data_IF_643418816963
#
_entry.id   IF_643418816963
#
_cell.length_a   1.000
_cell.length_b   1.000
_cell.length_c   1.000
_cell.angle_alpha   90.00
_cell.angle_beta   90.00
_cell.angle_gamma   90.00
#
_symmetry.space_group_name_H-M   'P 1'
#
loop_
_entity.id
_entity.type
_entity.pdbx_description
1 polymer ?
#
# COMPACT_ATOMS: atom_id res chain seq x y z
N UNK A 1 3.50 -3.11 -9.80
CA UNK A 1 3.69 -2.98 -8.28
C UNK A 1 4.83 -2.61 -7.59
N UNK A 2 5.19 -1.96 -6.25
CA UNK A 2 6.36 -2.17 -5.76
C UNK A 2 7.17 -3.79 -5.92
N UNK A 3 8.30 -3.67 -6.15
CA UNK A 3 9.68 -4.68 -6.55
C UNK A 3 8.63 -6.06 -7.10
N UNK A 4 8.31 -5.80 -8.62
CA UNK A 4 7.64 -6.41 -9.20
C UNK A 4 8.45 -7.14 -9.81
N UNK A 5 9.48 -7.15 -10.52
CA UNK A 5 10.76 -7.57 -11.25
C UNK A 5 11.58 -8.45 -10.52
N UNK A 6 11.70 -7.92 -9.12
CA UNK A 6 12.82 -8.24 -7.79
C UNK A 6 12.08 -9.87 -7.69
N UNK A 7 10.58 -9.80 -7.01
CA UNK A 7 9.57 -10.79 -6.92
C UNK A 7 9.63 -11.70 -7.93
N UNK A 8 9.48 -11.01 -9.07
CA UNK A 8 9.60 -12.47 -10.17
C UNK A 8 10.84 -13.48 -10.00
N UNK A 9 11.76 -12.62 -10.37
CA UNK A 9 13.11 -13.22 -10.21
C UNK A 9 12.97 -14.34 -8.90
N UNK A 10 12.95 -13.62 -7.81
CA UNK A 10 13.00 -14.21 -6.63
C UNK A 10 12.19 -15.94 -6.49
N UNK A 11 11.00 -15.35 -7.25
CA UNK A 11 9.68 -16.74 -7.06
C UNK A 11 10.32 -17.68 -7.89
N UNK A 12 10.77 -17.28 -9.44
CA UNK A 12 11.63 -18.44 -10.37
C UNK A 12 12.52 -18.90 -9.54
N UNK A 13 13.29 -18.12 -8.96
CA UNK A 13 14.39 -18.84 -8.25
C UNK A 13 13.95 -19.91 -7.39
N UNK A 14 13.01 -19.57 -6.51
CA UNK A 14 12.91 -20.54 -5.43
C UNK A 14 11.88 -21.86 -5.80
N UNK A 15 11.05 -21.20 -7.58
CA UNK A 15 10.55 -22.64 -8.04
C UNK A 15 10.99 -23.60 -8.30
N UNK A 16 12.52 -23.44 -8.57
CA UNK A 16 13.29 -24.69 -8.97
C UNK A 16 13.85 -25.41 -7.63
N UNK A 17 14.15 -24.56 -6.78
CA UNK A 17 13.85 -25.02 -5.29
C UNK A 17 12.65 -26.45 -4.85
N UNK A 18 11.57 -25.47 -4.79
CA UNK A 18 10.12 -26.69 -4.58
C UNK A 18 10.16 -27.89 -5.23
N UNK A 19 10.99 -27.77 -6.15
CA UNK A 19 10.62 -29.10 -7.75
C UNK A 19 11.33 -30.21 -7.04
N UNK A 20 12.56 -29.66 -5.92
CA UNK A 20 13.50 -31.15 -5.60
C UNK A 20 12.79 -31.29 -4.32
N UNK A 21 12.33 -33.11 -3.93
CA UNK A 21 12.11 -33.19 -2.91
C UNK A 21 12.91 -33.71 -1.21
N UNK A 22 14.57 -33.70 -1.97
CA UNK A 22 15.63 -33.35 -0.90
C UNK A 22 16.68 -31.99 -1.75
N UNK A 23 17.21 -31.46 -0.72
CA UNK A 23 18.07 -30.53 -1.19
C UNK A 23 19.62 -30.92 -0.62
N UNK A 24 20.77 -30.50 -1.56
CA UNK A 24 21.96 -30.57 -1.54
C UNK A 24 22.37 -29.28 -0.94
N UNK A 25 23.72 -29.15 -0.57
CA UNK A 25 24.38 -27.55 -0.26
C UNK A 25 24.55 -27.20 -1.42
N UNK A 26 24.99 -27.40 -2.85
CA UNK A 26 25.18 -27.63 -4.00
C UNK A 26 23.66 -26.77 -4.40
N UNK A 27 22.45 -26.86 -3.92
CA UNK A 27 21.35 -26.70 -4.65
C UNK A 27 21.28 -25.25 -3.60
N UNK A 28 21.29 -25.43 -1.95
CA UNK A 28 21.13 -24.04 -2.11
C UNK A 28 22.25 -23.23 -2.30
N UNK A 29 23.64 -23.32 -2.87
CA UNK A 29 24.20 -22.34 -3.33
C UNK A 29 23.85 -22.22 -4.52
N UNK A 30 23.65 -23.24 -5.70
CA UNK A 30 22.97 -22.34 -6.88
C UNK A 30 21.95 -21.64 -6.79
N UNK A 31 20.95 -21.78 -5.83
CA UNK A 31 19.64 -20.60 -5.43
C UNK A 31 20.32 -19.30 -5.05
N UNK A 32 21.25 -19.49 -4.34
CA UNK A 32 21.66 -18.09 -3.48
C UNK A 32 22.65 -17.37 -4.48
N UNK A 33 22.94 -17.96 -5.56
CA UNK A 33 23.54 -17.24 -7.05
C UNK A 33 22.62 -16.61 -7.61
N UNK A 34 21.23 -17.15 -7.76
CA UNK A 34 20.49 -16.72 -8.62
C UNK A 34 19.88 -15.63 -7.63
N UNK A 35 19.76 -15.49 -6.33
CA UNK A 35 19.15 -14.18 -5.85
C UNK A 35 20.18 -13.29 -5.10
N UNK A 36 21.22 -13.87 -5.17
CA UNK A 36 22.49 -12.43 -5.39
C UNK A 36 22.27 -11.78 -6.56
N UNK A 37 22.41 -12.75 -7.95
CA UNK A 37 22.12 -12.07 -9.15
C UNK A 37 20.69 -10.72 -9.42
N UNK A 38 19.41 -11.45 -8.70
CA UNK A 38 18.51 -10.96 -8.88
C UNK A 38 18.44 -9.18 -7.77
N UNK A 39 18.80 -9.67 -6.92
CA UNK A 39 19.00 -8.49 -5.91
C UNK A 39 20.05 -7.28 -6.04
N UNK A 40 21.47 -7.63 -7.29
CA UNK A 40 22.36 -6.98 -7.85
C UNK A 40 21.72 -5.89 -9.00
N UNK A 41 20.73 -6.88 -9.58
CA UNK A 41 19.69 -6.10 -11.02
C UNK A 41 18.45 -5.16 -10.33
N UNK A 42 18.23 -5.39 -8.80
CA UNK A 42 17.64 -4.79 -8.14
C UNK A 42 18.08 -3.41 -7.80
N UNK A 43 19.50 -3.17 -7.81
CA UNK A 43 20.60 -2.29 -7.59
C UNK A 43 20.42 -1.89 -6.14
N UNK A 44 20.71 -3.52 -4.85
CA UNK A 44 20.74 -3.01 -3.90
C UNK A 44 22.08 -3.23 -3.74
N UNK A 45 22.68 -2.66 -2.79
CA UNK A 45 24.15 -2.22 -2.34
C UNK A 45 24.80 -3.92 -1.91
N UNK A 46 26.43 -3.89 -3.45
CA UNK A 46 27.01 -4.93 -3.49
C UNK A 46 27.28 -5.23 -2.09
N UNK A 47 28.05 -4.15 -0.82
CA UNK A 47 28.03 -5.21 0.27
C UNK A 47 27.07 -5.91 1.39
N UNK A 48 25.81 -5.28 0.77
CA UNK A 48 24.46 -5.42 1.84
C UNK A 48 23.56 -7.10 0.96
N UNK A 49 24.36 -7.17 -0.12
CA UNK A 49 23.77 -8.41 -0.98
C UNK A 49 25.04 -9.40 -0.56
N UNK A 50 26.59 -9.23 -0.68
CA UNK A 50 26.94 -9.82 0.08
C UNK A 50 26.97 -10.46 1.33
N UNK A 51 26.97 -9.63 2.72
CA UNK A 51 26.50 -10.11 3.71
C UNK A 51 24.99 -10.84 3.84
N UNK A 52 24.23 -10.56 2.89
CA UNK A 52 22.80 -11.30 2.98
C UNK A 52 22.69 -12.70 2.45
N UNK A 53 23.73 -13.23 1.37
CA UNK A 53 23.16 -14.06 0.77
C UNK A 53 24.71 -15.26 1.03
N UNK A 54 25.75 -14.48 2.24
CA UNK A 54 26.00 -15.38 3.00
C UNK A 54 25.69 -15.84 4.27
N UNK A 55 24.76 -14.84 5.01
CA UNK A 55 24.04 -15.13 6.25
C UNK A 55 23.16 -16.07 6.23
N UNK A 56 22.53 -16.19 4.75
CA UNK A 56 21.09 -17.05 4.39
C UNK A 56 21.97 -18.61 4.08
N UNK A 57 22.88 -18.26 3.20
CA UNK A 57 23.57 -19.85 3.10
C UNK A 57 23.91 -20.24 3.72
N UNK A 58 25.05 -19.88 4.92
CA UNK A 58 25.22 -20.42 6.67
C UNK A 58 24.35 -20.99 6.97
N UNK A 59 22.93 -19.88 7.18
CA UNK A 59 21.91 -20.65 7.81
C UNK A 59 21.13 -22.43 7.16
N UNK A 60 20.84 -21.99 5.52
CA UNK A 60 20.43 -22.90 4.85
C UNK A 60 21.07 -23.96 4.63
N UNK A 61 22.24 -24.41 4.66
CA UNK A 61 23.28 -25.32 4.70
C UNK A 61 23.14 -26.47 5.87
N UNK A 62 22.90 -25.91 6.94
CA UNK A 62 22.75 -26.50 8.33
C UNK A 62 21.77 -28.05 8.29
N UNK A 63 21.99 -28.96 8.78
CA UNK A 63 21.72 -30.12 8.23
C UNK A 63 20.33 -30.42 9.35
N UNK A 64 19.51 -29.64 10.33
CA UNK A 64 18.45 -29.25 10.73
C UNK A 64 17.69 -28.90 9.23
N UNK A 65 18.20 -28.08 8.40
CA UNK A 65 17.26 -27.78 7.12
C UNK A 65 17.34 -28.58 6.25
N UNK A 66 18.34 -29.56 5.86
CA UNK A 66 18.48 -29.92 4.93
C UNK A 66 17.43 -31.38 4.44
N UNK A 67 17.65 -32.01 6.18
CA UNK A 67 17.50 -33.05 6.66
C UNK A 67 15.81 -32.95 7.20
N UNK A 68 15.50 -31.81 6.70
CA UNK A 68 13.80 -31.35 7.00
C UNK A 68 12.50 -32.17 6.32
N UNK A 69 11.68 -32.59 6.62
CA UNK A 69 10.20 -32.73 5.66
C UNK A 69 9.78 -31.84 4.38
N UNK A 70 10.71 -30.90 4.58
CA UNK A 70 10.68 -29.28 3.41
C UNK A 70 11.58 -28.51 3.61
N UNK A 71 12.62 -28.90 2.99
CA UNK A 71 13.74 -28.55 2.88
C UNK A 71 13.74 -26.88 2.21
N UNK A 72 12.94 -27.01 0.81
CA UNK A 72 13.08 -25.98 0.09
C UNK A 72 11.98 -24.72 1.25
N UNK A 73 10.99 -24.95 1.91
CA UNK A 73 9.85 -24.16 2.86
C UNK A 73 10.93 -23.55 4.14
N UNK A 74 12.05 -24.58 3.88
CA UNK A 74 12.42 -23.79 5.34
C UNK A 74 13.73 -22.83 4.84
N UNK A 75 14.48 -23.10 3.52
CA UNK A 75 15.21 -21.93 2.89
C UNK A 75 14.63 -20.90 2.92
N UNK A 76 13.25 -20.88 1.84
CA UNK A 76 12.54 -19.30 1.52
C UNK A 76 12.01 -19.05 3.49
N UNK A 77 11.60 -18.89 4.28
CA UNK A 77 11.40 -19.02 5.36
C UNK A 77 12.96 -18.21 6.15
N UNK A 78 14.06 -18.89 6.17
CA UNK A 78 15.25 -18.04 5.98
C UNK A 78 15.52 -16.47 5.65
N UNK A 79 15.19 -16.62 3.80
CA UNK A 79 15.15 -15.70 3.05
C UNK A 79 14.41 -14.55 3.52
N UNK A 80 13.12 -14.95 4.09
CA UNK A 80 12.08 -13.60 4.50
C UNK A 80 12.57 -13.49 5.88
N UNK A 81 13.36 -14.01 6.76
CA UNK A 81 13.08 -13.62 7.93
C UNK A 81 14.43 -12.68 7.77
N UNK A 82 16.05 -12.61 6.98
CA UNK A 82 16.78 -11.87 6.88
C UNK A 82 16.36 -10.80 5.90
N UNK A 83 15.88 -11.04 4.62
CA UNK A 83 15.13 -9.83 4.22
C UNK A 83 14.53 -8.55 5.25
N UNK A 84 13.27 -9.86 6.09
CA UNK A 84 12.92 -8.80 7.59
C UNK A 84 13.64 -7.98 8.16
N UNK A 85 14.75 -9.00 8.43
CA UNK A 85 15.90 -8.21 9.81
C UNK A 85 16.99 -7.28 8.74
N UNK A 86 16.60 -6.98 7.62
CA UNK A 86 17.02 -6.22 6.36
C UNK A 86 17.06 -4.64 6.56
N UNK A 87 15.56 -5.07 6.71
CA UNK A 87 15.10 -3.97 6.69
C UNK A 87 14.25 -2.76 8.08
N UNK A 88 14.96 -4.18 8.87
CA UNK A 88 14.56 -3.37 10.82
C UNK A 88 13.59 -4.10 11.67
N UNK A 89 13.52 -5.37 11.31
CA UNK A 89 12.26 -6.21 11.65
C UNK A 89 11.19 -6.01 12.20
N UNK A 90 11.13 -4.71 12.38
CA UNK A 90 9.75 -3.70 12.92
C UNK A 90 9.38 -2.54 12.36
N UNK A 91 8.50 -2.53 12.65
CA UNK A 91 7.87 -1.01 11.96
C UNK A 91 7.76 0.04 13.13
N UNK A 92 8.94 1.14 12.81
CA UNK A 92 9.32 2.50 13.83
C UNK A 92 8.17 3.61 13.53
N UNK A 93 7.29 3.46 14.20
CA UNK A 93 5.97 4.82 14.68
C UNK A 93 6.88 5.70 14.18
N UNK A 94 6.73 7.42 14.25
CA UNK A 94 6.82 8.78 14.64
C UNK A 94 7.35 8.57 16.30
N UNK A 95 8.06 9.77 16.27
CA UNK A 95 8.92 9.81 17.52
C UNK A 95 8.15 11.25 17.72
N UNK A 96 6.74 11.15 18.56
CA UNK A 96 6.29 12.53 19.35
C UNK A 96 6.67 12.62 21.10
N UNK A 97 7.11 14.05 20.72
CA UNK A 97 7.05 14.66 22.01
C UNK A 97 5.88 14.54 23.22
N UNK A 98 6.60 14.39 24.52
CA UNK A 98 5.72 14.35 25.62
C UNK A 98 4.90 16.18 25.22
N UNK A 99 5.69 16.92 25.37
CA UNK A 99 5.35 18.65 24.80
C UNK A 99 4.50 18.72 23.55
N UNK A 100 3.98 19.13 23.45
CA UNK A 100 2.76 19.76 22.42
C UNK A 100 3.37 21.29 21.98
N UNK A 101 3.37 21.55 20.79
CA UNK A 101 3.15 20.73 19.96
C UNK A 101 4.60 19.93 19.59
N UNK A 102 4.56 18.36 18.84
CA UNK A 102 5.80 18.02 18.35
C UNK A 102 5.98 18.11 16.84
N UNK A 103 7.09 18.67 16.60
CA UNK A 103 8.17 19.13 15.46
C UNK A 103 8.44 18.10 14.72
N UNK A 104 7.92 17.77 13.41
CA UNK A 104 8.32 16.64 12.42
C UNK A 104 9.04 17.59 11.39
N UNK A 105 10.22 17.37 11.19
CA UNK A 105 10.61 18.17 10.02
C UNK A 105 11.56 17.59 8.96
N UNK A 106 10.41 17.94 7.80
CA UNK A 106 10.83 16.81 6.62
C UNK A 106 12.05 17.42 5.42
N UNK A 107 13.36 16.71 5.60
CA UNK A 107 14.18 16.82 4.85
C UNK A 107 14.10 16.12 3.50
N UNK A 108 14.72 16.31 2.54
CA UNK A 108 15.92 15.61 1.60
C UNK A 108 15.76 16.47 -0.24
N UNK A 109 15.96 15.81 -1.34
CA UNK A 109 16.39 16.29 -2.15
C UNK A 109 15.12 16.96 -2.77
N UNK A 110 15.42 17.95 -3.84
CA UNK A 110 14.15 18.41 -4.92
C UNK A 110 13.67 16.92 -5.58
N UNK A 111 12.00 17.26 -5.74
CA UNK A 111 11.47 16.03 -6.49
C UNK A 111 11.48 14.69 -5.67
N UNK A 112 12.30 14.51 -4.31
CA UNK A 112 11.43 13.43 -3.66
C UNK A 112 9.93 13.64 -3.20
N UNK A 113 9.25 14.00 -2.81
CA UNK A 113 7.88 14.28 -3.01
C UNK A 113 7.48 14.88 -1.23
N UNK A 114 9.11 15.56 -0.41
CA UNK A 114 8.33 15.95 0.64
C UNK A 114 7.59 16.82 0.53
N UNK A 115 6.42 17.86 0.37
CA UNK A 115 5.85 18.05 0.03
C UNK A 115 4.27 17.38 0.22
N UNK A 116 4.30 16.54 -0.71
CA UNK A 116 2.88 15.84 -1.32
C UNK A 116 2.91 15.11 0.02
N UNK A 117 3.90 14.23 0.19
CA UNK A 117 4.01 12.52 1.16
C UNK A 117 4.05 13.17 2.83
N UNK A 118 4.55 14.45 2.97
CA UNK A 118 4.50 15.28 4.16
C UNK A 118 2.98 15.47 4.66
N UNK A 119 2.21 16.30 3.45
CA UNK A 119 0.47 16.51 3.74
C UNK A 119 0.01 14.98 3.71
N UNK A 120 0.41 14.12 2.98
CA UNK A 120 -0.31 12.55 3.23
C UNK A 120 -0.22 11.66 4.60
N UNK A 121 0.95 12.06 5.45
CA UNK A 121 1.71 11.58 6.32
C UNK A 121 0.64 12.59 7.80
N UNK A 122 0.59 13.71 7.28
CA UNK A 122 -0.31 14.50 8.16
C UNK A 122 -1.70 14.41 7.85
N UNK A 123 -2.66 13.82 6.59
CA UNK A 123 -3.82 13.24 6.62
C UNK A 123 -3.96 11.91 7.61
N UNK A 124 -2.25 11.15 7.20
CA UNK A 124 -2.50 9.42 8.31
C UNK A 124 -2.87 10.07 9.52
N UNK A 125 -1.74 11.29 10.17
CA UNK A 125 -2.03 11.39 11.54
C UNK A 125 -3.18 12.23 12.05
N UNK A 126 -3.90 12.75 11.29
CA UNK A 126 -5.21 13.20 11.59
C UNK A 126 -6.49 12.20 11.56
N UNK A 127 -6.17 11.11 10.74
CA UNK A 127 -7.51 9.88 11.08
C UNK A 127 -7.06 9.36 12.17
N UNK A 128 -5.90 9.27 13.04
CA UNK A 128 -5.57 8.69 14.32
C UNK A 128 -5.76 9.96 15.23
N UNK A 129 -6.82 10.83 15.19
CA UNK A 129 -7.09 11.75 15.78
C UNK A 129 -5.83 13.01 16.27
N UNK A 130 -4.84 13.14 15.83
CA UNK A 130 -4.39 14.24 16.04
C UNK A 130 -4.46 15.28 15.42
N UNK A 131 -4.25 16.33 15.43
CA UNK A 131 -4.49 17.75 14.89
C UNK A 131 -3.01 18.32 14.25
N UNK A 132 -2.74 17.77 12.81
CA UNK A 132 -1.55 18.57 12.16
C UNK A 132 -1.71 20.04 11.54
N UNK A 133 -0.66 20.77 11.91
CA UNK A 133 -0.35 22.06 11.44
C UNK A 133 0.62 21.50 10.12
N UNK A 134 0.74 22.12 8.94
CA UNK A 134 1.51 22.29 8.24
C UNK A 134 2.33 23.66 7.81
N UNK A 135 3.66 23.69 7.27
CA UNK A 135 4.23 24.81 8.04
C UNK A 135 5.17 24.82 6.51
N UNK A 136 4.78 26.03 5.42
CA UNK A 136 5.60 26.16 4.51
C UNK A 136 6.97 26.98 4.42
N UNK A 137 8.03 26.03 4.88
CA UNK A 137 9.37 26.14 4.97
C UNK A 137 10.20 26.18 3.79
N UNK A 138 9.38 25.90 2.64
CA UNK A 138 10.16 25.64 1.23
C UNK A 138 10.16 27.01 0.55
N UNK A 139 10.38 28.28 1.06
CA UNK A 139 10.07 29.92 0.53
C UNK A 139 10.96 30.09 -1.04
N UNK A 140 11.51 29.18 -1.55
CA UNK A 140 12.11 29.31 -2.63
C UNK A 140 11.41 29.23 -4.00
N UNK A 141 10.59 28.44 -3.64
CA UNK A 141 9.50 27.99 -4.50
C UNK A 141 8.07 28.75 -4.01
N UNK A 142 7.68 29.68 -5.18
CA UNK A 142 6.22 30.12 -4.52
C UNK A 142 5.10 29.31 -5.08
N UNK A 143 5.45 28.43 -5.75
CA UNK A 143 4.43 27.44 -6.31
C UNK A 143 4.55 26.38 -5.30
N UNK A 144 5.45 25.95 -4.54
CA UNK A 144 5.72 24.92 -3.60
C UNK A 144 4.39 25.09 -2.29
N UNK A 145 4.65 26.39 -1.67
CA UNK A 145 3.64 27.27 -1.05
C UNK A 145 2.39 26.70 -1.00
N UNK A 146 1.75 27.24 -2.57
CA UNK A 146 0.63 27.28 -3.30
C UNK A 146 0.16 25.69 -3.44
N UNK A 147 1.22 25.20 -3.83
CA UNK A 147 0.85 23.57 -3.75
C UNK A 147 0.29 22.57 -2.08
N UNK A 148 1.47 23.01 -1.18
CA UNK A 148 0.89 22.83 0.52
C UNK A 148 -0.55 23.27 1.19
N UNK A 149 -0.78 24.57 0.54
CA UNK A 149 -2.12 25.01 0.47
C UNK A 149 -3.33 24.52 0.23
N UNK A 150 -2.84 23.98 -1.67
CA UNK A 150 -3.82 23.04 -2.19
C UNK A 150 -3.81 21.79 -1.60
N UNK A 151 -3.01 21.33 -1.20
CA UNK A 151 -2.97 19.49 -0.60
C UNK A 151 -3.53 19.86 0.93
N UNK A 152 -3.17 20.78 1.52
CA UNK A 152 -3.73 20.73 2.80
C UNK A 152 -5.41 21.01 3.18
N UNK A 153 -5.44 21.89 2.21
CA UNK A 153 -7.36 22.15 1.93
C UNK A 153 -7.95 20.81 1.63
N UNK A 154 -7.35 20.28 0.72
CA UNK A 154 -8.24 18.56 0.22
C UNK A 154 -7.99 17.65 1.65
N UNK A 155 -6.93 18.23 2.54
CA UNK A 155 -6.93 17.04 3.89
C UNK A 155 -7.70 17.50 4.80
N UNK A 156 -8.32 18.53 4.66
CA UNK A 156 -8.68 20.14 5.51
C UNK A 156 -7.97 19.67 6.80
N UNK A 157 -6.45 20.41 6.75
CA UNK A 157 -5.46 20.39 7.35
C UNK A 157 -4.90 22.32 7.20
N UNK A 158 -4.64 22.27 8.72
CA UNK A 158 -4.20 23.73 8.17
C UNK A 158 -2.70 24.01 7.34
N UNK A 159 -2.41 24.88 7.04
CA UNK A 159 -1.55 25.92 6.25
C UNK A 159 -1.19 26.83 7.27
N UNK A 160 0.35 26.63 7.58
CA UNK A 160 0.71 28.21 8.11
C UNK A 160 2.13 28.50 7.09
N UNK A 161 1.70 29.90 6.39
CA UNK A 161 2.87 30.38 5.60
C UNK A 161 3.18 32.01 5.95
N UNK A 162 4.21 32.43 5.32
CA UNK A 162 5.01 33.98 5.67
C UNK A 162 5.26 34.40 4.45
N UNK A 163 4.85 33.53 3.06
CA UNK A 163 5.13 33.95 2.16
C UNK A 163 6.80 34.01 1.63
N UNK A 164 7.42 34.51 1.09
CA UNK A 164 9.03 34.74 1.44
C UNK A 164 9.69 35.35 2.12
N UNK A 165 10.59 34.75 2.76
CA UNK A 165 11.09 35.02 4.04
C UNK A 165 12.30 33.64 4.46
N UNK A 166 12.80 34.29 5.44
CA UNK A 166 13.42 33.51 6.37
C UNK A 166 12.96 31.87 6.55
N UNK A 167 13.43 31.41 6.41
CA UNK A 167 12.52 30.05 6.25
C UNK A 167 12.79 29.55 8.36
N UNK A 168 13.77 29.74 9.04
CA UNK A 168 14.21 29.90 10.57
C UNK A 168 12.59 30.85 11.41
N UNK A 169 13.04 32.04 10.99
CA UNK A 169 11.30 32.48 11.25
C UNK A 169 10.39 32.14 11.11
N UNK A 170 10.09 31.58 9.95
CA UNK A 170 8.73 30.80 9.46
C UNK A 170 8.62 29.82 10.59
N UNK A 171 9.91 28.85 10.48
CA UNK A 171 9.25 27.54 11.57
C UNK A 171 9.03 27.66 12.81
N UNK A 172 9.68 28.77 13.78
CA UNK A 172 9.65 29.20 14.80
C UNK A 172 7.74 29.98 15.13
N UNK A 173 7.58 30.78 14.00
CA UNK A 173 6.44 31.55 13.93
C UNK A 173 5.05 30.18 14.11
N UNK A 174 5.61 29.52 12.66
CA UNK A 174 4.46 28.12 12.83
C UNK A 174 4.24 27.51 13.95
N UNK A 175 5.20 27.24 15.25
CA UNK A 175 5.21 26.41 16.00
C UNK A 175 4.02 27.44 17.38
N UNK A 176 4.57 28.38 17.08
CA UNK A 176 3.91 29.43 18.04
C UNK A 176 2.33 29.97 17.63
N UNK A 177 1.88 29.71 16.51
CA UNK A 177 0.99 29.69 16.01
C UNK A 177 0.26 27.87 16.08
N UNK A 178 1.21 26.91 16.13
CA UNK A 178 0.57 26.02 16.50
C UNK A 178 0.15 26.00 17.68
N UNK A 179 0.99 26.23 18.91
CA UNK A 179 0.44 26.41 20.57
C UNK A 179 -1.14 27.46 20.27
N UNK A 180 -0.43 28.38 20.25
CA UNK A 180 -2.41 29.47 20.07
C UNK A 180 -3.39 28.94 19.61
N UNK A 181 -3.02 27.98 18.88
CA UNK A 181 -4.84 27.55 17.83
C UNK A 181 -4.72 25.59 18.26
N UNK A 182 -4.19 25.32 19.30
CA UNK A 182 -4.16 23.94 19.49
C UNK A 182 -3.90 22.95 19.09
N UNK A 183 -2.99 22.46 17.64
CA UNK A 183 -2.40 22.06 17.26
C UNK A 183 -1.39 21.51 18.19
N UNK A 184 -1.48 20.00 17.80
CA UNK A 184 -0.69 19.27 18.60
C UNK A 184 0.45 18.43 17.55
N UNK A 185 0.63 18.76 16.59
CA UNK A 185 1.81 18.15 15.41
C UNK A 185 1.74 18.94 14.33
N UNK A 186 3.75 19.69 14.30
CA UNK A 186 3.59 20.61 13.20
C UNK A 186 4.19 19.64 12.55
N UNK A 187 4.12 20.00 10.99
CA UNK A 187 5.18 19.03 9.95
C UNK A 187 5.88 20.46 9.02
N UNK A 188 7.28 20.45 9.62
CA UNK A 188 7.91 21.50 8.94
C UNK A 188 8.38 20.90 7.02
N UNK A 189 7.51 21.34 6.30
CA UNK A 189 8.03 21.04 4.72
C UNK A 189 9.34 22.24 4.46
N UNK A 190 10.65 21.75 4.07
CA UNK A 190 11.87 22.78 4.31
C UNK A 190 12.06 22.50 2.85
N UNK A 191 12.57 23.09 2.08
CA UNK A 191 13.32 23.26 0.58
C UNK A 191 13.81 21.94 0.49
N UNK A 192 13.82 21.95 -0.72
CA UNK A 192 14.96 20.65 -1.75
C UNK A 192 15.71 21.82 -2.56
N UNK A 193 17.04 21.17 -2.59
CA UNK A 193 18.17 21.53 -4.23
C UNK A 193 18.24 20.33 -4.98
N UNK A 194 18.67 20.52 -6.22
CA UNK A 194 19.12 19.08 -6.84
C UNK A 194 20.21 18.32 -6.29
N UNK A 195 20.65 18.95 -5.35
CA UNK A 195 22.12 18.18 -5.18
C UNK A 195 22.78 18.61 -3.46
N UNK A 196 23.10 17.87 -3.17
CA UNK A 196 23.50 18.52 -1.86
C UNK A 196 24.49 19.11 -1.39
N UNK A 197 23.75 20.08 -1.09
CA UNK A 197 25.25 21.81 -1.12
C UNK A 197 25.54 22.13 0.40
N UNK A 198 26.48 22.89 0.66
CA UNK A 198 26.92 23.14 1.79
C UNK A 198 25.76 24.54 2.08
N UNK A 199 25.20 25.19 1.55
CA UNK A 199 24.20 26.17 1.83
C UNK A 199 22.74 25.63 2.36
N UNK A 200 22.34 24.43 1.98
CA UNK A 200 20.99 23.52 2.09
C UNK A 200 21.03 23.09 3.62
N UNK A 201 22.64 22.07 3.57
CA UNK A 201 22.61 21.43 4.99
C UNK A 201 22.75 22.92 6.49
N UNK A 202 23.64 23.87 5.70
CA UNK A 202 23.92 24.83 6.50
C UNK A 202 22.32 25.60 7.08
N UNK A 203 21.31 25.56 6.27
CA UNK A 203 19.82 25.96 5.96
C UNK A 203 19.37 25.39 7.45
N UNK A 204 19.36 23.59 7.04
CA UNK A 204 18.30 22.41 7.60
C UNK A 204 19.03 22.91 8.97
N UNK A 205 20.43 22.93 9.20
CA UNK A 205 20.73 23.01 10.79
C UNK A 205 20.63 23.76 11.61
N UNK A 206 20.12 24.97 10.92
CA UNK A 206 19.91 26.33 11.59
C UNK A 206 18.12 26.09 11.87
N UNK A 207 17.09 25.23 11.37
CA UNK A 207 16.06 25.12 11.31
C UNK A 207 15.85 24.22 12.71
N UNK A 208 16.58 22.76 12.51
CA UNK A 208 16.77 22.12 13.86
C UNK A 208 17.28 22.48 15.02
N UNK A 209 18.24 23.60 14.48
CA UNK A 209 18.88 24.00 16.46
C UNK A 209 17.79 24.95 16.78
N UNK A 210 17.02 25.83 15.64
CA UNK A 210 16.20 26.82 16.19
C UNK A 210 14.77 26.28 16.90
N UNK A 211 14.56 25.12 16.20
CA UNK A 211 12.98 24.37 16.63
C UNK A 211 12.52 23.08 17.77
N UNK A 212 14.33 22.70 17.45
CA UNK A 212 14.70 21.27 18.29
C UNK A 212 13.47 20.28 17.84
N UNK A 213 12.89 19.46 16.36
CA UNK A 213 12.53 18.55 15.95
C UNK A 213 12.40 17.66 16.95
N UNK A 214 10.86 16.56 17.55
CA UNK A 214 10.87 15.33 17.98
C UNK A 214 11.91 14.45 16.88
N UNK A 215 11.29 14.59 15.39
CA UNK A 215 11.24 13.89 14.23
C UNK A 215 12.48 14.77 13.13
N UNK A 216 13.14 14.20 13.02
CA UNK A 216 13.27 14.76 11.21
C UNK A 216 13.65 13.54 10.38
N UNK A 217 12.47 13.61 9.64
CA UNK A 217 11.88 12.76 8.52
C UNK A 217 12.81 12.98 6.97
N UNK A 218 13.70 12.23 6.57
CA UNK A 218 14.65 12.26 5.67
C UNK A 218 13.64 10.97 4.31
N UNK A 219 12.91 11.90 3.75
CA UNK A 219 12.38 11.71 2.50
C UNK A 219 13.06 11.45 0.91
N UNK A 220 13.01 10.42 0.04
CA UNK A 220 13.78 9.69 -0.43
C UNK A 220 13.10 8.92 -1.53
N UNK A 221 13.15 9.60 -2.59
CA UNK A 221 12.43 8.95 -4.07
C UNK A 221 13.45 7.34 -3.99
N UNK A 222 12.63 5.87 -4.06
CA UNK A 222 12.87 4.83 -3.81
C UNK A 222 13.50 4.48 -5.35
N UNK A 223 13.41 5.35 -6.63
CA UNK A 223 13.52 4.88 -7.76
C UNK A 223 15.09 5.89 -8.29
N UNK A 224 15.66 6.32 -7.17
CA UNK A 224 16.81 6.89 -7.44
C UNK A 224 18.49 5.46 -6.85
N UNK A 225 17.88 4.49 -6.65
CA UNK A 225 18.57 3.67 -6.62
C UNK A 225 19.18 3.51 -5.32
N UNK A 226 21.30 3.33 -5.64
CA UNK A 226 21.85 3.42 -4.94
C UNK A 226 22.40 4.78 -4.47
N UNK A 227 22.24 5.55 -5.27
CA UNK A 227 22.24 7.06 -5.04
C UNK A 227 21.34 7.45 -3.71
N UNK A 228 20.11 6.81 -3.36
CA UNK A 228 19.13 7.04 -2.04
C UNK A 228 19.85 6.96 -0.98
N UNK A 229 21.40 5.91 -0.54
CA UNK A 229 21.70 5.51 0.25
C UNK A 229 23.47 6.50 0.56
N UNK A 230 23.97 6.84 -0.72
CA UNK A 230 24.43 8.02 -0.35
C UNK A 230 23.94 9.57 0.10
N UNK A 231 22.93 9.59 -0.38
CA UNK A 231 22.06 10.72 0.04
C UNK A 231 21.54 10.95 1.46
N UNK A 232 21.07 9.39 2.02
CA UNK A 232 20.40 9.09 3.19
C UNK A 232 21.80 9.23 4.44
N UNK A 233 23.11 8.82 3.89
CA UNK A 233 24.42 9.15 4.66
C UNK A 233 25.06 10.33 4.61
N UNK A 234 24.91 11.48 3.69
CA UNK A 234 24.77 12.79 3.85
C UNK A 234 23.59 13.69 4.37
N UNK A 235 22.81 13.16 4.37
CA UNK A 235 21.63 13.59 5.59
C UNK A 235 22.13 13.25 7.09
N UNK A 236 21.85 12.46 7.51
CA UNK A 236 22.30 11.62 8.73
C UNK A 236 23.76 12.27 9.03
N UNK A 237 24.56 12.34 7.94
CA UNK A 237 26.01 12.92 8.89
C UNK A 237 26.03 13.98 9.26
N UNK A 238 24.61 14.99 8.46
CA UNK A 238 24.75 16.92 8.92
C UNK A 238 23.55 16.68 10.12
N UNK A 239 22.38 15.97 10.04
CA UNK A 239 21.55 16.32 10.80
C UNK A 239 20.99 15.42 11.60
N UNK A 240 21.63 14.12 11.68
CA UNK A 240 21.39 12.77 12.60
C UNK A 240 19.96 12.75 12.56
N UNK A 241 19.70 12.45 11.20
CA UNK A 241 17.97 11.93 10.90
C UNK A 241 17.24 10.87 11.79
N UNK A 242 16.22 11.17 11.99
CA UNK A 242 15.35 9.96 13.18
C UNK A 242 14.66 8.63 12.09
N UNK A 243 14.43 9.02 10.94
CA UNK A 243 14.26 7.79 9.97
C UNK A 243 13.84 8.28 8.74
N UNK A 244 13.40 7.71 7.98
CA UNK A 244 13.26 7.78 6.55
C UNK A 244 11.98 7.54 6.02
N UNK A 245 11.49 8.22 4.97
CA UNK A 245 10.24 7.84 3.99
C UNK A 245 10.36 7.71 2.71
N UNK A 246 10.54 6.13 2.33
CA UNK A 246 10.31 5.88 0.85
C UNK A 246 8.88 6.92 0.16
N UNK A 247 9.64 7.23 -1.24
CA UNK A 247 8.41 7.60 -2.19
C UNK A 247 8.35 6.66 -3.42
N UNK A 248 7.66 6.80 -4.47
CA UNK A 248 7.28 6.55 -5.26
C UNK A 248 7.62 4.75 -5.75
N UNK A 249 7.09 4.07 -4.17
CA UNK A 249 6.92 2.77 -4.49
C UNK A 249 6.17 1.92 -5.93
N UNK A 250 5.46 2.72 -5.49
CA UNK A 250 4.19 2.76 -6.84
C UNK A 250 4.73 2.27 -8.15
N UNK A 251 6.15 3.04 -8.30
CA UNK A 251 6.49 3.37 -9.97
C UNK A 251 7.89 1.99 -10.42
N UNK A 252 8.35 1.63 -11.13
CA UNK A 252 9.20 0.66 -11.45
C UNK A 252 10.79 0.33 -10.29
N UNK A 253 10.23 0.84 -9.01
CA UNK A 253 11.29 0.96 -8.26
C UNK A 253 12.00 -0.63 -7.75
N UNK A 254 12.93 -1.05 -8.46
CA UNK A 254 13.90 -1.90 -8.40
C UNK A 254 13.80 -2.67 -6.98
N UNK A 255 14.02 -1.62 -5.52
CA UNK A 255 13.56 -2.23 -4.53
C UNK A 255 15.43 -1.54 -3.96
N UNK A 256 16.11 -1.71 -4.24
CA UNK A 256 17.92 -1.59 -4.22
C UNK A 256 17.76 -0.50 -2.96
N UNK A 257 17.22 0.64 -2.97
CA UNK A 257 16.93 1.44 -2.16
C UNK A 257 16.45 1.26 -0.64
N UNK A 258 15.56 0.45 -0.33
CA UNK A 258 14.16 -0.08 0.42
C UNK A 258 15.49 -1.34 1.49
N UNK A 259 15.87 -1.89 0.61
CA UNK A 259 16.93 -2.87 0.96
C UNK A 259 18.24 -2.55 1.68
N UNK A 260 18.98 -1.31 1.18
CA UNK A 260 20.18 -1.03 1.66
C UNK A 260 19.84 0.47 2.33
N UNK A 261 18.75 1.16 2.65
CA UNK A 261 19.18 2.03 3.76
C UNK A 261 19.47 2.33 5.17
N UNK A 262 18.24 1.11 5.75
CA UNK A 262 18.23 0.70 6.87
C UNK A 262 19.74 0.18 7.42
N UNK A 263 20.37 -0.70 6.79
CA UNK A 263 21.34 -1.61 6.34
C UNK A 263 22.60 -0.94 6.42
N UNK A 264 22.78 0.49 6.21
CA UNK A 264 24.16 0.92 5.61
C UNK A 264 23.75 2.08 6.57
N UNK A 265 22.96 2.83 6.77
CA UNK A 265 22.72 3.95 7.83
C UNK A 265 22.66 3.88 9.35
N UNK A 266 21.61 2.73 9.74
CA UNK A 266 21.18 2.16 10.84
C UNK A 266 19.96 3.10 10.96
N UNK A 267 19.49 3.54 9.94
CA UNK A 267 18.25 4.50 10.24
C UNK A 267 17.22 3.47 9.64
N UNK A 268 16.24 3.81 10.53
CA UNK A 268 14.86 3.07 10.35
C UNK A 268 13.72 3.69 8.81
N UNK A 269 13.46 2.86 7.86
CA UNK A 269 12.49 3.12 7.22
C UNK A 269 11.15 3.52 8.05
N UNK A 270 10.41 4.23 8.27
CA UNK A 270 9.27 4.58 8.87
C UNK A 270 7.98 4.39 7.82
N UNK A 271 7.96 5.01 7.00
CA UNK A 271 6.55 5.27 5.84
C UNK A 271 7.19 4.85 4.62
N UNK A 272 6.16 4.42 3.68
CA UNK A 272 6.22 4.36 2.46
C UNK A 272 5.00 4.96 1.87
N UNK A 273 5.49 5.97 0.53
CA UNK A 273 4.28 6.06 -0.21
C UNK A 273 4.28 5.72 -1.56
N UNK A 274 3.10 4.76 -1.88
CA UNK A 274 2.61 4.07 -2.48
C UNK A 274 1.91 4.52 -3.78
N UNK A 275 1.72 5.49 -3.90
CA UNK A 275 0.88 5.98 -5.16
C UNK A 275 0.68 7.63 -5.39
N UNK A 276 -0.15 8.28 -5.99
CA UNK A 276 0.01 9.38 -6.04
C UNK A 276 -1.12 10.04 -5.22
N UNK A 277 -2.02 9.28 -4.93
CA UNK A 277 -3.21 9.53 -4.17
C UNK A 277 -3.29 10.00 -2.71
N UNK A 278 -3.75 11.06 -1.98
CA UNK A 278 -3.38 11.60 -0.51
C UNK A 278 -3.79 10.83 0.51
N UNK A 279 -4.17 9.28 0.23
CA UNK A 279 -4.73 8.26 1.30
C UNK A 279 -3.27 7.14 1.51
N UNK A 280 -2.59 7.01 -0.17
CA UNK A 280 -1.54 6.38 -0.24
C UNK A 280 -0.21 6.76 -0.02
N UNK A 281 -0.27 6.26 1.68
CA UNK A 281 0.67 6.20 2.63
C UNK A 281 0.93 5.10 3.42
N UNK A 282 1.65 4.16 3.47
CA UNK A 282 1.31 3.31 4.74
C UNK A 282 2.31 3.29 5.98
N UNK A 283 2.65 2.96 7.01
CA UNK A 283 3.69 2.56 7.99
C UNK A 283 4.44 1.62 7.20
N UNK A 284 5.46 1.60 7.04
CA UNK A 284 6.78 0.48 6.40
C UNK A 284 6.72 -0.50 7.64
N UNK A 285 6.02 -1.82 6.80
CA UNK A 285 6.23 -2.83 7.68
C UNK A 285 6.98 -3.55 7.17
N UNK A 286 8.52 -4.28 7.16
CA UNK A 286 9.48 -4.98 7.03
C UNK A 286 9.44 -6.70 6.14
N UNK A 287 8.53 -6.80 7.56
CA UNK A 287 7.86 -8.49 7.46
C UNK A 287 6.77 -8.85 6.16
N UNK A 288 6.08 -7.67 6.35
CA UNK A 288 5.03 -7.53 4.94
C UNK A 288 6.03 -7.39 3.83
N UNK A 289 6.87 -6.10 3.60
CA UNK A 289 7.48 -5.83 2.44
C UNK A 289 8.53 -7.02 2.44
N UNK A 290 8.99 -7.66 2.86
CA UNK A 290 9.68 -9.13 2.81
C UNK A 290 9.19 -10.48 2.08
N UNK A 291 7.57 -10.19 2.46
CA UNK A 291 6.24 -11.36 2.03
C UNK A 291 6.21 -10.78 0.45
N UNK A 292 6.11 -9.51 0.08
CA UNK A 292 5.45 -9.18 -1.33
C UNK A 292 6.62 -9.18 -1.99
N UNK A 293 8.09 -8.53 -1.72
CA UNK A 293 9.24 -9.44 -2.42
C UNK A 293 9.57 -10.72 -2.99
N UNK A 294 8.82 -11.77 -2.05
CA UNK A 294 9.44 -12.76 -2.09
C UNK A 294 7.67 -13.96 -2.97
N UNK A 295 6.84 -13.17 -3.16
CA UNK A 295 5.70 -13.04 -3.95
C UNK A 295 4.66 -14.08 -2.99
N UNK A 296 4.92 -13.96 -1.66
CA UNK A 296 3.89 -14.36 -0.61
C UNK A 296 2.95 -14.13 -0.34
N UNK A 297 2.41 -12.77 -1.10
CA UNK A 297 1.63 -11.62 -0.73
C UNK A 297 1.54 -11.10 0.27
N UNK A 298 0.47 -10.27 0.92
CA UNK A 298 0.43 -9.37 2.08
C UNK A 298 -1.15 -9.27 2.57
N UNK A 299 -1.49 -10.76 2.90
CA UNK A 299 -2.74 -10.65 3.83
C UNK A 299 -3.17 -10.00 4.89
N UNK A 300 -2.29 -9.25 5.73
CA UNK A 300 -2.42 -9.07 6.69
C UNK A 300 -3.26 -7.08 6.63
N UNK A 301 -1.49 -6.44 5.65
CA UNK A 301 -2.64 -5.36 5.06
C UNK A 301 -3.88 -5.00 4.02
N UNK A 302 -3.98 -6.37 4.05
CA UNK A 302 -5.40 -6.85 3.32
C UNK A 302 -6.92 -6.96 3.86
N UNK A 303 -6.47 -7.19 5.01
CA UNK A 303 -7.19 -7.35 6.33
C UNK A 303 -7.44 -5.72 7.28
N UNK A 304 -5.89 -5.59 6.97
CA UNK A 304 -6.33 -3.86 7.75
C UNK A 304 -6.82 -2.96 6.83
N UNK A 305 -6.57 -2.66 5.72
CA UNK A 305 -7.77 -1.98 4.71
C UNK A 305 -8.91 -2.33 4.91
N UNK A 306 -9.18 -3.62 4.54
CA UNK A 306 -10.65 -4.19 5.29
C UNK A 306 -11.54 -3.54 6.04
N UNK A 307 -10.63 -3.59 7.12
CA UNK A 307 -10.98 -3.16 8.58
C UNK A 307 -11.44 -1.17 8.56
N UNK A 308 -10.48 -0.71 7.81
CA UNK A 308 -10.12 0.48 8.31
C UNK A 308 -11.51 1.35 7.18
N UNK A 309 -12.05 -0.04 6.05
CA UNK A 309 -13.01 0.84 5.32
C UNK A 309 -14.44 0.02 5.65
N UNK A 310 -14.15 -0.80 6.43
CA UNK A 310 -15.92 -1.31 7.09
C UNK A 310 -16.10 -0.52 8.31
N UNK A 311 -17.00 0.13 7.81
CA UNK A 311 -18.51 0.73 9.03
C UNK A 311 -18.89 -0.46 9.76
N UNK A 312 -18.56 -0.85 10.65
CA UNK A 312 -19.24 -1.94 11.90
C UNK A 312 -20.49 -2.12 11.49
N UNK A 313 -21.22 -0.84 12.02
CA UNK A 313 -22.77 -0.61 12.30
C UNK A 313 -23.31 -0.88 10.52
N UNK A 314 -22.70 -0.68 9.55
CA UNK A 314 -23.07 -0.94 8.06
C UNK A 314 -23.14 -2.67 8.16
N UNK A 315 -21.66 -2.93 8.23
CA UNK A 315 -21.57 -3.99 8.32
C UNK A 315 -22.75 -5.31 9.39
N UNK A 316 -22.78 -5.17 10.14
CA UNK A 316 -24.17 -5.60 10.72
C UNK A 316 -25.33 -5.15 10.39
N UNK A 317 -26.24 -4.18 9.80
CA UNK A 317 -27.01 -3.91 9.33
C UNK A 317 -27.23 -4.84 7.80
N UNK A 318 -26.23 -4.93 6.91
CA UNK A 318 -25.94 -5.47 5.84
C UNK A 318 -26.08 -7.16 6.01
N UNK A 319 -25.71 -7.67 7.42
CA UNK A 319 -25.29 -9.18 7.75
C UNK A 319 -27.04 -8.85 7.94
N UNK A 320 -27.69 -8.65 8.58
CA UNK A 320 -29.23 -8.99 8.82
C UNK A 320 -30.05 -8.31 7.66
N UNK A 321 -29.91 -7.58 6.74
CA UNK A 321 -30.45 -7.81 5.52
C UNK A 321 -30.38 -8.83 4.90
N UNK A 322 -28.78 -9.32 4.78
CA UNK A 322 -28.88 -10.92 4.07
C UNK A 322 -29.59 -11.87 4.76
N UNK A 323 -29.84 -11.77 6.22
CA UNK A 323 -29.90 -12.81 7.00
C UNK A 323 -31.60 -12.75 6.62
N UNK A 324 -32.39 -11.66 6.12
CA UNK A 324 -34.06 -11.67 5.93
C UNK A 324 -34.30 -11.51 4.19
N UNK A 325 -32.86 -11.77 3.30
CA UNK A 325 -33.01 -11.87 1.97
C UNK A 325 -33.54 -10.57 1.49
N UNK A 326 -32.85 -9.69 2.01
CA UNK A 326 -33.52 -8.45 1.68
C UNK A 326 -32.04 -7.71 1.00
N UNK A 327 -31.30 -8.74 0.32
CA UNK A 327 -29.87 -7.79 -0.41
C UNK A 327 -30.88 -7.22 -2.02
N UNK A 328 -30.12 -5.97 -1.90
CA UNK A 328 -31.05 -5.10 -2.75
C UNK A 328 -29.99 -4.53 -4.00
N UNK A 329 -30.06 -3.28 -5.13
CA UNK A 329 -29.29 -3.09 -5.75
C UNK A 329 -28.24 -1.95 -5.34
N UNK A 330 -29.43 -1.46 -4.35
CA UNK A 330 -28.08 -0.25 -2.97
C UNK A 330 -27.34 -1.05 -2.04
N UNK A 331 -27.08 -2.18 -1.75
CA UNK A 331 -26.43 -3.18 -1.02
C UNK A 331 -25.22 -3.59 -1.67
N UNK A 332 -25.76 -3.88 -3.28
CA UNK A 332 -24.54 -4.28 -4.03
C UNK A 332 -23.59 -2.98 -4.63
N UNK A 333 -24.09 -1.60 -5.29
CA UNK A 333 -23.79 -0.36 -4.92
C UNK A 333 -22.37 -0.05 -4.14
N UNK A 334 -23.80 -0.32 -2.55
CA UNK A 334 -22.40 0.42 -1.19
C UNK A 334 -21.00 -0.83 -1.30
N UNK A 335 -21.59 -2.67 -1.34
CA UNK A 335 -20.19 -3.31 -1.78
C UNK A 335 -18.97 -2.57 -2.74
N UNK A 336 -19.48 -2.53 -4.16
CA UNK A 336 -19.01 -1.80 -5.57
C UNK A 336 -18.13 -0.78 -4.43
N UNK A 337 -18.57 0.28 -4.05
CA UNK A 337 -18.27 1.33 -3.54
C UNK A 337 -16.69 0.99 -2.40
N UNK A 338 -17.23 -0.24 -1.79
CA UNK A 338 -16.29 -1.03 -0.34
C UNK A 338 -14.67 -1.24 -1.24
N UNK A 339 -15.23 -1.92 -2.32
CA UNK A 339 -14.24 -2.75 -3.05
C UNK A 339 -13.50 -1.93 -3.81
N UNK A 340 -13.77 -0.12 -4.31
CA UNK A 340 -13.26 0.51 -4.74
C UNK A 340 -11.96 1.16 -3.80
N UNK A 341 -12.90 1.92 -2.52
CA UNK A 341 -11.81 2.02 -1.45
C UNK A 341 -10.85 1.31 -1.18
N UNK A 342 -10.32 0.15 -1.61
CA UNK A 342 -9.51 -0.93 -0.86
C UNK A 342 -8.46 -0.86 -1.96
N UNK A 343 -8.66 0.08 -3.22
CA UNK A 343 -7.46 -0.12 -3.84
C UNK A 343 -7.95 -0.68 -5.51
N UNK A 344 -7.17 -0.74 -6.37
CA UNK A 344 -7.26 -1.27 -7.89
C UNK A 344 -7.79 -3.14 -7.29
N UNK A 345 -8.21 -3.27 -7.95
CA UNK A 345 -8.70 -5.07 -8.28
C UNK A 345 -6.97 -5.60 -8.41
N UNK A 346 -6.20 -5.01 -8.98
CA UNK A 346 -4.73 -5.64 -9.32
C UNK A 346 -3.97 -5.50 -8.19
N UNK A 347 -3.50 -4.25 -7.19
CA UNK A 347 -3.64 -4.48 -6.13
C UNK A 347 -3.70 -5.29 -4.93
N UNK A 348 -5.28 -5.38 -4.79
CA UNK A 348 -6.06 -6.53 -4.11
C UNK A 348 -5.74 -7.76 -4.54
N UNK A 349 -5.49 -8.07 -5.85
CA UNK A 349 -5.32 -9.50 -5.97
C UNK A 349 -3.62 -9.60 -5.87
N UNK A 350 -2.88 -8.70 -5.65
CA UNK A 350 -1.08 -9.32 -5.46
C UNK A 350 -1.15 -9.13 -4.02
N UNK A 351 -1.67 -8.80 -3.19
CA UNK A 351 -1.86 -8.82 -1.91
C UNK A 351 -2.16 -10.71 -1.32
N UNK A 352 -3.06 -11.44 -2.21
CA UNK A 352 -3.46 -12.74 -1.76
C UNK A 352 -2.65 -13.88 -2.33
N UNK A 353 -2.03 -14.33 -1.77
CA UNK A 353 -1.17 -15.19 -1.81
C UNK A 353 -1.12 -16.21 -2.73
N UNK A 354 -0.66 -16.71 -4.08
CA UNK A 354 -0.89 -17.79 -5.27
C UNK A 354 -1.71 -17.11 -5.98
N UNK A 355 -1.90 -16.35 -6.12
CA UNK A 355 -3.04 -15.24 -6.68
C UNK A 355 -1.98 -14.38 -8.02
N UNK A 356 -2.03 -14.75 -9.57
CA UNK A 356 -1.18 -14.18 -10.67
C UNK A 356 -2.08 -12.86 -10.76
N UNK A 357 -1.24 -12.00 -10.42
CA UNK A 357 -2.52 -10.73 -10.48
C UNK A 357 -1.89 -10.25 -12.47
N UNK A 358 -0.99 -11.22 -12.91
CA UNK A 358 -1.30 -11.03 -14.14
C UNK A 358 -2.38 -12.19 -14.97
N UNK A 359 -2.42 -12.87 -14.46
CA UNK A 359 -3.87 -13.85 -14.51
C UNK A 359 -5.20 -12.40 -14.54
N UNK A 360 -5.41 -11.93 -13.72
CA UNK A 360 -6.15 -10.88 -13.31
C UNK A 360 -5.88 -9.82 -14.61
N UNK A 361 -5.03 -9.03 -14.82
CA UNK A 361 -4.57 -8.68 -16.34
C UNK A 361 -5.37 -8.62 -17.75
N UNK A 362 -4.97 -10.19 -17.80
CA UNK A 362 -5.59 -10.61 -18.99
C UNK A 362 -7.12 -10.81 -18.94
N UNK A 363 -7.56 -11.11 -17.73
CA UNK A 363 -9.37 -10.69 -17.87
C UNK A 363 -9.48 -9.55 -17.75
N UNK A 364 -9.56 -8.37 -19.01
CA UNK A 364 -9.66 -7.15 -18.64
C UNK A 364 -11.24 -6.85 -17.89
N UNK A 365 -10.59 -6.54 -16.63
CA UNK A 365 -12.04 -6.07 -15.42
C UNK A 365 -11.51 -4.64 -15.86
N UNK A 366 -12.36 -4.16 -16.80
CA UNK A 366 -12.42 -3.03 -16.93
C UNK A 366 -12.88 -1.77 -15.92
N UNK A 367 -12.23 -0.89 -15.42
CA UNK A 367 -12.70 -0.46 -14.74
C UNK A 367 -13.89 0.75 -15.13
N UNK A 368 -13.56 0.99 -16.45
CA UNK A 368 -14.81 1.67 -17.31
C UNK A 368 -16.05 0.81 -17.07
N UNK A 369 -16.23 -0.61 -16.53
CA UNK A 369 -17.15 -1.24 -16.71
C UNK A 369 -17.91 -1.53 -15.13
N UNK A 370 -16.78 -0.86 -14.27
CA UNK A 370 -17.64 -1.07 -12.88
C UNK A 370 -18.05 0.78 -12.81
N UNK A 371 -17.14 1.43 -13.49
CA UNK A 371 -18.01 3.05 -13.44
C UNK A 371 -19.44 3.00 -14.28
N UNK A 372 -19.62 1.96 -15.40
CA UNK A 372 -20.64 1.85 -15.96
C UNK A 372 -21.72 1.11 -15.27
N UNK A 373 -21.73 0.50 -14.47
CA UNK A 373 -22.96 -0.26 -13.61
C UNK A 373 -22.97 0.49 -12.28
N UNK A 374 -21.93 1.55 -12.19
CA UNK A 374 -21.98 2.54 -11.15
C UNK A 374 -23.21 3.41 -11.25
N UNK A 375 -22.89 3.89 -12.67
CA UNK A 375 -23.73 4.89 -13.49
C UNK A 375 -24.99 4.34 -13.89
N UNK A 376 -25.48 3.12 -14.11
CA UNK A 376 -26.60 2.60 -14.92
C UNK A 376 -27.37 2.70 -12.89
N UNK A 377 -26.65 2.09 -11.68
CA UNK A 377 -27.61 1.88 -10.39
C UNK A 377 -28.12 3.23 -9.76
N UNK A 378 -27.11 4.30 -10.48
CA UNK A 378 -27.22 5.70 -9.77
C UNK A 378 -28.09 6.39 -10.83
N UNK A 379 -28.29 6.38 -12.01
CA UNK A 379 -30.08 6.13 -12.96
C UNK A 379 -30.92 5.98 -12.50
N UNK A 380 -31.36 4.97 -11.31
CA UNK A 380 -32.17 4.37 -11.02
C UNK A 380 -32.65 5.06 -9.59
N UNK A 381 -34.35 5.65 -9.56
CA UNK A 381 -34.58 5.59 -8.50
C UNK A 381 -34.52 5.08 -7.35
N UNK A 382 -34.57 5.30 -6.23
CA UNK A 382 -34.55 4.52 -4.61
C UNK A 382 -35.42 3.08 -4.67
N UNK A 383 -36.82 3.45 -5.44
CA UNK A 383 -37.92 1.84 -5.60
C UNK A 383 -37.32 1.21 -6.50
N UNK A 384 -36.74 1.59 -7.69
CA UNK A 384 -35.93 0.85 -8.59
C UNK A 384 -34.54 -0.27 -8.45
N UNK A 385 -34.53 0.54 -7.01
CA UNK A 385 -32.83 0.13 -6.51
C UNK A 385 -32.85 -1.06 -5.70
N UNK A 386 -34.63 -0.85 -4.90
CA UNK A 386 -35.09 -1.51 -3.90
C UNK A 386 -36.06 -2.71 -4.34
N UNK A 387 -36.31 -2.94 -5.59
CA UNK A 387 -37.30 -3.80 -6.07
C UNK A 387 -37.01 -3.65 -7.98
N UNK A 388 -35.86 -4.19 -8.43
CA UNK A 388 -35.78 -4.30 -9.68
C UNK A 388 -36.52 -5.43 -10.53
N UNK A 389 -37.72 -6.05 -9.66
CA UNK A 389 -38.88 -6.78 -10.84
C UNK A 389 -39.77 -4.54 -11.09
N UNK A 390 -39.76 -4.31 -11.03
CA UNK A 390 -40.41 -3.18 -11.12
C UNK A 390 -39.75 -2.41 -12.68
N UNK A 391 -39.15 -2.82 -13.26
CA UNK A 391 -38.05 -2.26 -14.55
C UNK A 391 -38.41 -3.00 -15.96
N UNK A 392 -39.38 -2.00 -16.48
CA UNK A 392 -40.41 -3.02 -17.13
C UNK A 392 -39.17 -1.22 -18.70
N UNK A 393 -39.57 -1.94 -19.62
CA UNK A 393 -39.06 -1.66 -21.07
C UNK A 393 -38.87 0.15 -21.20
N UNK A 394 -39.64 0.75 -20.65
CA UNK A 394 -39.79 2.29 -20.27
C UNK A 394 -38.87 2.58 -19.72
N UNK A 395 -38.14 2.45 -18.31
CA UNK A 395 -37.79 2.48 -17.12
C UNK A 395 -36.30 2.05 -17.60
N UNK A 396 -36.31 0.87 -17.79
CA UNK A 396 -34.67 0.33 -19.17
C UNK A 396 -34.43 1.55 -20.14
N UNK A 397 -35.43 2.27 -21.13
CA UNK A 397 -34.79 2.94 -21.77
C UNK A 397 -34.40 4.32 -20.59
N UNK A 398 -34.92 4.87 -20.26
CA UNK A 398 -34.86 6.30 -19.48
C UNK A 398 -33.17 5.64 -18.94
N UNK A 399 -33.50 5.09 -17.96
CA UNK A 399 -31.80 4.29 -17.22
C UNK A 399 -30.47 4.24 -18.02
N UNK A 400 -30.99 3.86 -19.54
CA UNK A 400 -30.04 3.89 -20.38
C UNK A 400 -29.78 4.97 -20.87
N UNK A 401 -30.59 5.89 -20.94
CA UNK A 401 -29.96 7.07 -21.41
C UNK A 401 -29.02 7.66 -20.17
N UNK A 402 -29.82 8.04 -19.13
CA UNK A 402 -29.48 8.46 -17.59
C UNK A 402 -27.54 8.01 -17.62
N UNK A 403 -27.74 6.88 -17.98
CA UNK A 403 -26.59 6.37 -18.03
C UNK A 403 -25.42 6.18 -18.59
N UNK A 404 -25.46 6.92 -19.65
CA UNK A 404 -25.06 6.91 -21.31
C UNK A 404 -24.43 5.05 -21.37
N UNK A 405 -25.40 4.72 -21.76
CA UNK A 405 -25.63 3.47 -21.81
C UNK A 405 -26.57 2.54 -22.56
N UNK A 406 -26.41 1.06 -23.01
CA UNK A 406 -27.38 0.50 -23.40
C UNK A 406 -28.15 -0.22 -22.56
N UNK A 407 -29.85 -0.89 -23.02
CA UNK A 407 -30.65 -1.88 -22.11
C UNK A 407 -29.82 -3.06 -22.22
N UNK A 408 -29.26 -3.27 -23.34
CA UNK A 408 -28.77 -4.56 -23.06
C UNK A 408 -27.27 -5.00 -21.66
N UNK A 409 -26.82 -3.79 -21.57
CA UNK A 409 -25.95 -3.72 -20.18
C UNK A 409 -26.74 -3.67 -18.73
N UNK A 410 -28.03 -3.07 -19.15
CA UNK A 410 -28.87 -2.95 -17.87
C UNK A 410 -29.62 -4.26 -17.64
N UNK A 411 -29.63 -5.12 -18.75
CA UNK A 411 -30.24 -6.19 -18.71
C UNK A 411 -29.08 -7.87 -18.32
N UNK A 412 -27.62 -7.10 -18.47
CA UNK A 412 -26.32 -7.58 -18.13
C UNK A 412 -26.74 -7.58 -16.95
N UNK A 413 -26.45 -6.55 -16.21
CA UNK A 413 -26.45 -5.84 -14.25
C UNK A 413 -27.53 -6.46 -13.72
N UNK A 414 -29.03 -6.80 -14.45
CA UNK A 414 -29.92 -7.57 -13.67
C UNK A 414 -29.93 -9.19 -13.59
N UNK A 415 -29.03 -9.88 -14.51
CA UNK A 415 -28.86 -10.67 -14.34
C UNK A 415 -27.78 -11.02 -13.60
N UNK A 416 -26.54 -10.50 -13.99
CA UNK A 416 -25.87 -10.51 -12.66
C UNK A 416 -26.09 -10.28 -11.00
N UNK A 417 -26.72 -9.39 -11.08
CA UNK A 417 -27.70 -9.29 -9.90
C UNK A 417 -28.24 -10.37 -9.06
N UNK A 418 -29.67 -11.16 -9.76
CA UNK A 418 -30.01 -12.18 -9.94
C UNK A 418 -29.34 -13.32 -9.42
N UNK A 419 -28.17 -13.70 -9.99
CA UNK A 419 -27.04 -14.67 -9.91
C UNK A 419 -26.49 -14.69 -8.87
N UNK A 420 -26.54 -14.05 -7.94
CA UNK A 420 -25.80 -13.38 -6.89
C UNK A 420 -27.06 -13.39 -5.43
N UNK A 421 -28.13 -12.50 -6.08
CA UNK A 421 -28.83 -13.03 -4.46
C UNK A 421 -29.54 -14.72 -4.86
N UNK A 422 -29.15 -15.22 -5.49
CA UNK A 422 -29.51 -16.77 -5.42
C UNK A 422 -28.26 -18.01 -4.80
N UNK A 423 -27.06 -17.14 -4.89
CA UNK A 423 -25.77 -17.47 -4.31
C UNK A 423 -26.05 -16.96 -2.40
N UNK A 424 -26.23 -16.02 -2.15
CA UNK A 424 -26.41 -15.54 -0.69
C UNK A 424 -27.76 -16.19 -0.25
N UNK A 425 -28.83 -16.49 -1.08
CA UNK A 425 -30.29 -17.18 -0.66
C UNK A 425 -29.42 -19.14 -0.41
N UNK A 426 -28.49 -19.25 -1.43
CA UNK A 426 -27.77 -20.25 -0.84
C UNK A 426 -26.90 -20.68 0.56
N UNK A 427 -26.20 -19.62 0.63
CA UNK A 427 -25.73 -19.37 1.63
C UNK A 427 -26.24 -19.61 2.79
N UNK A 428 -27.17 -18.46 2.79
CA UNK A 428 -28.03 -18.12 4.11
C UNK A 428 -29.21 -19.17 4.68
N UNK A 429 -29.86 -19.92 3.59
CA UNK A 429 -30.02 -21.53 3.68
C UNK A 429 -29.41 -22.05 4.45
N UNK A 430 -28.66 -23.07 4.54
CA UNK A 430 -27.66 -23.94 4.77
C UNK A 430 -27.50 -23.64 5.65
N UNK A 431 -27.49 -23.60 6.96
CA UNK A 431 -26.87 -23.72 8.70
C UNK A 431 -26.15 -24.52 8.78
N UNK A 432 -26.15 -25.74 7.75
CA UNK A 432 -25.87 -27.28 8.28
C UNK A 432 -23.97 -27.32 7.98
N UNK A 433 -24.09 -26.33 6.78
CA UNK A 433 -22.58 -25.64 5.90
C UNK A 433 -21.77 -25.14 6.78
N UNK A 434 -22.69 -24.01 6.91
CA UNK A 434 -21.58 -23.21 8.31
C UNK A 434 -21.09 -23.64 9.60
N UNK A 435 -22.21 -24.73 10.11
CA UNK A 435 -21.54 -25.25 11.13
C UNK A 435 -20.29 -26.58 11.17
N UNK A 436 -20.38 -26.85 9.49
CA UNK A 436 -19.24 -27.77 9.47
C UNK A 436 -17.54 -27.03 9.04
N UNK A 437 -18.12 -25.39 8.23
CA UNK A 437 -16.69 -24.66 8.36
C UNK A 437 -16.61 -24.34 9.86
N UNK A 438 -17.33 -24.53 10.91
CA UNK A 438 -16.46 -24.13 12.39
C UNK A 438 -15.97 -25.31 13.24
N UNK A 439 -16.57 -26.25 12.24
CA UNK A 439 -16.11 -27.79 12.96
C UNK A 439 -14.85 -27.93 12.38
N UNK A 440 -13.72 -27.94 10.94
CA UNK A 440 -13.19 -28.41 10.58
C UNK A 440 -11.82 -26.78 10.37
N UNK A 441 -11.38 -26.61 11.80
CA UNK A 441 -10.12 -25.71 11.74
C UNK A 441 -9.71 -26.63 11.14
N UNK A 442 -8.41 -26.67 9.95
CA UNK A 442 -7.47 -26.50 9.65
C UNK A 442 -7.46 -27.04 8.19
N UNK A 443 -7.38 -25.94 7.13
CA UNK A 443 -7.84 -26.06 5.91
C UNK A 443 -7.94 -25.43 4.54
N UNK A 444 -7.53 -24.04 4.26
CA UNK A 444 -8.07 -23.50 2.71
C UNK A 444 -9.12 -22.56 2.74
N UNK A 445 -8.48 -21.12 2.45
CA UNK A 445 -8.77 -20.43 1.21
C UNK A 445 -9.45 -20.99 0.12
N UNK A 446 -10.29 -22.06 0.20
CA UNK A 446 -10.74 -22.44 -0.84
C UNK A 446 -12.19 -21.87 -1.25
N UNK A 447 -12.90 -21.13 -0.97
CA UNK A 447 -13.87 -20.50 -1.25
C UNK A 447 -14.31 -19.09 -1.88
N UNK A 448 -12.97 -18.67 -2.49
CA UNK A 448 -12.83 -17.26 -3.50
C UNK A 448 -12.77 -17.84 -4.63
N UNK A 449 -12.27 -18.86 -5.04
CA UNK A 449 -12.58 -19.61 -6.57
C UNK A 449 -13.87 -19.13 -7.11
N UNK A 450 -14.88 -18.73 -6.49
CA UNK A 450 -16.04 -18.24 -7.95
C UNK A 450 -16.02 -17.21 -7.66
N UNK A 451 -15.13 -16.13 -7.49
CA UNK A 451 -15.67 -14.94 -7.85
C UNK A 451 -14.85 -14.65 -8.95
N UNK A 452 -14.36 -15.40 -10.01
CA UNK A 452 -13.79 -15.36 -11.59
C UNK A 452 -14.11 -15.72 -12.11
N UNK A 453 -15.18 -16.64 -12.31
CA UNK A 453 -16.34 -16.71 -13.08
C UNK A 453 -17.32 -15.98 -13.06
N UNK A 454 -17.51 -14.75 -12.11
CA UNK A 454 -18.70 -14.00 -12.16
C UNK A 454 -18.12 -12.50 -12.53
N UNK A 455 -16.90 -12.33 -13.00
CA UNK A 455 -16.44 -11.09 -14.10
C UNK A 455 -15.75 -11.25 -15.67
N UNK A 456 -15.76 -12.88 -15.57
CA UNK A 456 -15.24 -13.33 -17.23
C UNK A 456 -16.30 -13.79 -18.25
N UNK A 457 -16.15 -12.69 -18.81
CA UNK A 457 -17.59 -12.72 -19.99
C UNK A 457 -17.22 -13.83 -20.99
N UNK A 458 -18.01 -14.86 -21.27
CA UNK A 458 -18.06 -15.63 -21.96
C UNK A 458 -17.28 -15.89 -23.39
N UNK A 459 -16.46 -17.25 -23.37
CA UNK A 459 -15.96 -17.78 -24.55
C UNK A 459 -16.93 -19.07 -24.49
N UNK A 460 -17.47 -19.69 -25.21
CA UNK A 460 -17.95 -20.86 -25.16
C UNK A 460 -16.99 -21.84 -25.82
N UNK A 461 -16.80 -23.00 -25.78
CA UNK A 461 -16.56 -23.74 -26.83
C UNK A 461 -17.69 -25.02 -26.46
N UNK A 462 -18.05 -25.83 -27.11
CA UNK A 462 -19.24 -26.81 -27.30
C UNK A 462 -18.20 -28.25 -26.97
N UNK A 463 -18.57 -29.07 -26.18
CA UNK A 463 -18.58 -30.48 -26.44
C UNK A 463 -18.36 -30.72 -27.54
N UNK A 464 -17.35 -32.20 -27.95
CA UNK A 464 -17.44 -33.06 -29.02
C UNK A 464 -16.16 -33.76 -28.89
N UNK A 465 -17.09 -35.44 -28.51
CA UNK A 465 -15.98 -36.27 -28.99
C UNK A 465 -14.82 -36.52 -27.97
#
# INVERSE_FOLDING_TARGET
MAFESLSDKLTEAFKRLRGKGRLTESDVKEAMREVKLALLEADVNFKVVKDFVRKVTERATGVDVLESLSPAQMVIKIVNEELTALMGSENQKLNISSHSPSVVMLVGLQGAGKTTNGAKLAGLMRKQGKRPLLVACDVYRPAAIQQLETVGRQLDIPVFQMGQGDPVAIAKAGIEHAKKYGNDLVFLDTAGRLHIDEALMTELQNIKAAVDPAEILLVIDAMIGQDAVATAQAFDDALDITGVMLTKLDGDARGGAALSIKALTGKPIKFAGIGEKLDQIEPFHPDRMAGRILGMGDVLTLIEKAEQNLDQKKAEEMAERLRQNRFTLTDYYDQLQQLKGMGSLQDIAGMIPGMDAKALSGANVDEKAMGRIEAIIQSMTPGERDNPGILNSSRKKRIAAGAGTSVVEINKLLKQFDLMQQLVRQMSGNSKAMKRMKRGGRGGLGGLGGLGNLFGGGGGRPFGF
#
